data_IF_340175277346
#
_entry.id   IF_340175277346
#
_cell.length_a   1.000
_cell.length_b   1.000
_cell.length_c   1.000
_cell.angle_alpha   90.00
_cell.angle_beta   90.00
_cell.angle_gamma   90.00
#
_symmetry.space_group_name_H-M   'P 1'
#
loop_
_entity.id
_entity.type
_entity.pdbx_description
1 polymer ?
#
# COMPACT_ATOMS: atom_id res chain seq x y z
N UNK A 1 15.14 -26.12 26.54
CA UNK A 1 15.08 -27.19 25.60
C UNK A 1 15.43 -26.63 24.50
N UNK A 2 16.13 -27.48 23.65
CA UNK A 2 17.34 -26.81 22.98
C UNK A 2 16.70 -26.25 21.44
N UNK A 3 16.44 -25.08 20.58
CA UNK A 3 15.85 -24.31 20.12
C UNK A 3 16.34 -24.97 18.76
N UNK A 4 16.51 -26.00 18.43
CA UNK A 4 17.23 -26.63 16.94
C UNK A 4 17.26 -28.39 16.92
N UNK A 5 16.53 -28.50 17.99
CA UNK A 5 16.46 -30.51 18.00
C UNK A 5 15.88 -30.91 16.64
N UNK A 6 16.63 -31.86 15.42
CA UNK A 6 16.40 -32.65 14.67
C UNK A 6 15.32 -33.39 14.63
N UNK A 7 14.51 -33.19 15.72
CA UNK A 7 13.42 -34.48 15.67
C UNK A 7 12.19 -33.10 15.98
N UNK A 8 12.69 -31.82 15.35
CA UNK A 8 11.10 -30.91 14.97
C UNK A 8 10.86 -31.19 13.72
N UNK A 9 11.33 -32.06 12.63
CA UNK A 9 11.55 -32.49 11.25
C UNK A 9 10.47 -33.94 10.98
N UNK A 10 9.41 -33.76 10.43
CA UNK A 10 8.65 -34.48 10.57
C UNK A 10 9.50 -36.18 9.83
N UNK A 11 10.44 -36.27 8.98
CA UNK A 11 10.64 -37.73 8.47
C UNK A 11 11.76 -38.14 9.48
N UNK A 12 12.41 -36.89 10.77
CA UNK A 12 13.86 -37.55 11.59
C UNK A 12 13.22 -37.86 12.75
N UNK A 13 12.93 -39.25 12.96
CA UNK A 13 12.59 -39.74 14.10
C UNK A 13 14.07 -40.07 15.30
N UNK A 14 13.67 -40.42 16.42
CA UNK A 14 14.91 -41.07 17.31
C UNK A 14 15.98 -41.47 16.64
N UNK A 15 15.76 -42.81 15.85
CA UNK A 15 16.63 -43.48 15.11
C UNK A 15 17.49 -42.86 13.99
N UNK A 16 16.79 -42.02 13.17
CA UNK A 16 17.32 -41.14 12.34
C UNK A 16 18.73 -39.68 12.54
N UNK A 17 17.77 -39.31 13.98
CA UNK A 17 18.69 -38.30 14.68
C UNK A 17 19.54 -38.53 15.24
N UNK A 18 19.86 -40.37 16.10
CA UNK A 18 21.19 -40.47 15.91
C UNK A 18 21.98 -41.03 14.83
N UNK A 19 21.45 -41.54 14.05
CA UNK A 19 22.71 -41.51 12.79
C UNK A 19 23.00 -40.30 11.74
N UNK A 20 22.41 -38.92 12.45
CA UNK A 20 22.69 -37.58 11.56
C UNK A 20 23.60 -36.86 13.13
N UNK A 21 23.29 -37.16 13.92
CA UNK A 21 24.42 -37.07 15.40
C UNK A 21 25.89 -37.56 15.04
N UNK A 22 25.84 -39.05 14.42
CA UNK A 22 26.91 -40.13 14.73
C UNK A 22 27.61 -39.85 13.31
N UNK A 23 26.97 -39.37 12.41
CA UNK A 23 27.65 -37.88 11.13
C UNK A 23 27.71 -36.86 11.33
N UNK A 24 28.15 -36.07 12.59
CA UNK A 24 28.25 -35.01 13.05
C UNK A 24 27.64 -33.73 12.75
N UNK A 25 26.54 -34.39 12.41
CA UNK A 25 25.23 -33.38 11.83
C UNK A 25 24.35 -33.44 13.23
N UNK A 26 24.15 -31.99 13.80
CA UNK A 26 23.70 -31.97 15.18
C UNK A 26 22.34 -31.29 15.26
N UNK A 27 22.60 -29.82 13.96
CA UNK A 27 21.41 -29.11 13.38
C UNK A 27 20.67 -29.52 12.79
N UNK A 28 19.12 -28.58 12.42
CA UNK A 28 18.58 -28.37 10.88
C UNK A 28 19.27 -27.71 9.99
N UNK A 29 20.06 -26.75 11.01
CA UNK A 29 20.40 -26.00 9.46
C UNK A 29 22.02 -26.27 8.84
N UNK A 30 22.81 -27.39 9.53
CA UNK A 30 23.96 -28.10 8.77
C UNK A 30 22.90 -29.25 7.40
N UNK A 31 21.52 -29.93 8.07
CA UNK A 31 20.89 -30.11 7.06
C UNK A 31 20.27 -29.38 5.66
N UNK A 32 20.12 -27.94 6.00
CA UNK A 32 20.24 -27.12 5.40
C UNK A 32 20.93 -26.57 4.44
N UNK A 33 22.19 -26.58 4.62
CA UNK A 33 23.47 -26.43 3.89
C UNK A 33 23.69 -27.80 3.70
N UNK A 34 23.91 -28.74 3.79
CA UNK A 34 24.15 -29.90 3.10
C UNK A 34 23.56 -30.28 1.70
N UNK A 35 24.07 -30.96 1.06
CA UNK A 35 24.08 -31.59 -0.91
C UNK A 35 22.89 -32.97 -0.13
N UNK A 36 22.10 -32.70 -0.93
CA UNK A 36 21.19 -34.28 -1.00
C UNK A 36 22.25 -35.24 -1.37
N UNK A 37 22.87 -35.15 -1.74
CA UNK A 37 23.77 -36.57 -2.74
C UNK A 37 24.76 -36.61 -1.63
N UNK A 38 25.38 -35.74 -0.56
CA UNK A 38 26.21 -36.30 0.94
C UNK A 38 24.83 -37.05 1.41
N UNK A 39 24.17 -36.44 2.06
CA UNK A 39 22.91 -37.08 2.82
C UNK A 39 22.25 -38.08 2.59
N UNK A 40 22.30 -38.48 0.97
CA UNK A 40 21.75 -40.04 0.56
C UNK A 40 22.58 -40.77 0.72
N UNK A 41 24.29 -41.15 0.71
CA UNK A 41 25.29 -41.69 1.03
C UNK A 41 25.40 -42.35 2.82
N UNK A 42 24.97 -41.08 3.55
CA UNK A 42 24.77 -41.61 4.70
C UNK A 42 23.76 -43.42 5.06
N UNK A 43 24.69 -44.05 5.45
CA UNK A 43 24.21 -45.67 5.34
C UNK A 43 22.89 -45.51 6.01
N UNK A 44 22.12 -46.22 5.89
CA UNK A 44 20.80 -46.53 6.49
C UNK A 44 19.36 -45.23 6.24
N UNK A 45 20.04 -43.72 6.17
CA UNK A 45 19.47 -43.02 5.31
C UNK A 45 19.15 -43.57 3.59
N UNK A 46 20.04 -43.13 2.68
CA UNK A 46 19.52 -43.73 1.26
C UNK A 46 19.07 -42.60 0.76
N UNK A 47 18.70 -42.50 -0.99
CA UNK A 47 18.08 -41.33 -1.27
C UNK A 47 16.82 -41.24 -0.77
N UNK A 48 15.82 -42.04 -0.42
CA UNK A 48 14.76 -41.95 -0.32
C UNK A 48 14.28 -40.70 0.48
N UNK A 49 14.83 -41.58 1.64
CA UNK A 49 14.85 -40.61 3.23
C UNK A 49 15.30 -39.01 2.95
N UNK A 50 16.76 -39.03 2.31
CA UNK A 50 17.09 -37.97 2.29
C UNK A 50 16.27 -36.64 1.46
N UNK A 51 15.44 -36.87 0.26
CA UNK A 51 14.81 -36.40 -0.16
C UNK A 51 13.90 -35.63 0.92
N UNK A 52 13.01 -36.53 1.59
CA UNK A 52 11.89 -36.46 2.28
C UNK A 52 12.52 -35.66 3.57
N UNK A 53 13.36 -35.90 4.48
CA UNK A 53 14.11 -34.87 5.03
C UNK A 53 14.66 -33.14 4.79
N UNK A 54 14.95 -33.26 3.32
CA UNK A 54 14.80 -31.59 2.88
C UNK A 54 13.87 -31.11 2.59
N UNK A 55 12.65 -32.16 2.02
CA UNK A 55 11.39 -31.20 2.13
C UNK A 55 10.66 -30.80 3.82
N UNK A 56 11.28 -31.34 4.16
CA UNK A 56 10.63 -31.44 6.01
C UNK A 56 11.47 -30.18 6.35
N UNK A 57 12.79 -30.22 6.05
CA UNK A 57 13.75 -28.55 6.14
C UNK A 57 13.08 -27.67 5.81
N UNK A 58 13.20 -27.50 4.19
CA UNK A 58 12.38 -26.65 3.48
C UNK A 58 11.05 -25.73 4.21
N UNK A 59 10.32 -26.97 4.78
CA UNK A 59 8.80 -26.63 4.99
C UNK A 59 8.89 -26.27 6.90
N UNK A 60 10.36 -26.61 7.33
CA UNK A 60 10.30 -25.64 8.97
C UNK A 60 10.57 -24.17 8.62
N UNK A 61 11.51 -23.95 7.77
CA UNK A 61 12.10 -22.69 7.11
C UNK A 61 11.03 -21.90 6.82
N UNK A 62 10.56 -22.74 5.89
CA UNK A 62 8.75 -21.81 5.19
C UNK A 62 8.20 -21.35 6.62
N UNK A 63 7.99 -22.20 7.16
CA UNK A 63 6.96 -22.08 8.50
C UNK A 63 7.56 -21.06 10.05
N UNK A 64 9.01 -21.15 9.70
CA UNK A 64 9.35 -20.14 10.46
C UNK A 64 9.25 -18.39 10.02
N UNK A 65 9.13 -18.38 8.81
CA UNK A 65 9.10 -17.38 7.74
C UNK A 65 7.88 -16.79 8.03
N UNK A 66 6.55 -17.51 8.49
CA UNK A 66 5.27 -17.53 8.15
C UNK A 66 4.93 -17.15 9.81
N UNK A 67 5.87 -17.03 10.81
CA UNK A 67 6.02 -17.28 12.48
C UNK A 67 6.29 -16.54 12.83
N UNK A 68 7.49 -15.84 12.01
CA UNK A 68 7.96 -14.21 12.41
C UNK A 68 7.16 -13.47 12.25
N UNK A 69 6.69 -12.61 13.08
CA UNK A 69 5.99 -11.50 13.21
C UNK A 69 6.46 -10.78 12.48
N UNK A 70 5.81 -10.37 11.06
CA UNK A 70 6.35 -9.08 10.07
C UNK A 70 7.04 -8.25 10.90
N UNK A 71 8.05 -7.90 10.47
CA UNK A 71 8.67 -6.37 10.60
C UNK A 71 7.67 -5.41 11.06
N UNK A 72 7.23 -5.25 12.89
CA UNK A 72 6.04 -4.91 13.34
C UNK A 72 6.64 -3.32 13.06
N UNK A 73 6.07 -2.89 12.10
CA UNK A 73 5.83 -1.11 11.23
C UNK A 73 5.63 -0.57 12.97
N UNK A 74 7.03 -0.13 13.52
CA UNK A 74 7.15 1.23 14.21
C UNK A 74 5.65 1.85 14.49
N UNK A 75 5.14 2.40 15.74
CA UNK A 75 3.59 3.31 15.80
C UNK A 75 3.87 4.41 14.74
N UNK A 76 4.97 5.23 14.51
CA UNK A 76 5.44 6.33 13.96
C UNK A 76 5.28 5.78 12.68
N UNK A 77 5.56 4.58 11.85
CA UNK A 77 5.37 4.13 10.47
C UNK A 77 3.75 3.55 10.09
N UNK A 78 3.19 3.24 11.20
CA UNK A 78 1.72 2.54 10.66
C UNK A 78 1.26 4.04 10.81
N UNK A 79 1.18 5.30 11.60
CA UNK A 79 0.52 6.49 11.20
C UNK A 79 1.27 7.10 10.29
N UNK A 80 2.07 7.19 9.69
CA UNK A 80 2.49 7.91 8.05
C UNK A 80 2.03 6.92 7.24
N UNK A 81 1.74 5.56 7.03
CA UNK A 81 0.96 5.00 5.67
C UNK A 81 -0.73 5.37 6.15
N UNK A 82 -0.70 5.51 7.40
CA UNK A 82 -2.38 5.51 7.62
C UNK A 82 -2.82 6.82 6.82
N UNK A 83 -2.01 8.14 7.08
CA UNK A 83 -2.34 8.90 6.40
C UNK A 83 -1.85 9.22 4.95
N UNK A 84 -1.17 8.41 4.34
CA UNK A 84 -0.88 8.70 3.20
C UNK A 84 -2.62 7.56 2.66
N UNK A 85 -2.71 6.43 3.38
CA UNK A 85 -3.98 5.99 2.33
C UNK A 85 -5.36 7.07 2.85
N UNK A 86 -5.22 7.73 3.49
CA UNK A 86 -6.17 8.79 3.87
C UNK A 86 -6.45 9.53 3.18
N UNK A 87 -4.93 10.49 2.51
CA UNK A 87 -4.77 11.57 1.52
C UNK A 87 -4.97 10.57 0.13
N UNK A 88 -4.88 9.29 -0.33
CA UNK A 88 -5.19 8.70 -1.45
C UNK A 88 -7.00 8.83 -1.39
N UNK A 89 -7.39 8.72 -0.64
CA UNK A 89 -8.74 8.05 -0.77
C UNK A 89 -9.74 9.20 -0.66
N UNK A 90 -8.97 10.55 -0.33
CA UNK A 90 -9.28 11.61 -0.14
C UNK A 90 -9.70 12.39 -1.90
N UNK A 91 -8.25 12.17 -2.05
CA UNK A 91 -8.10 12.40 -3.46
C UNK A 91 -8.95 11.43 -4.41
N UNK A 92 -8.89 10.69 -4.41
CA UNK A 92 -9.92 10.06 -5.71
C UNK A 92 -11.24 10.05 -5.23
N UNK A 93 -11.96 10.57 -4.08
CA UNK A 93 -13.11 11.39 -3.57
C UNK A 93 -13.17 12.71 -4.41
N UNK A 94 -12.79 13.19 -4.06
CA UNK A 94 -12.81 14.76 -4.54
C UNK A 94 -12.55 14.60 -6.31
N UNK A 95 -11.82 13.60 -7.26
CA UNK A 95 -12.07 13.68 -8.41
C UNK A 95 -13.35 13.02 -8.59
N UNK A 96 -14.13 11.73 -7.58
CA UNK A 96 -15.61 12.07 -8.01
C UNK A 96 -16.24 12.71 -8.31
N UNK A 97 -16.15 13.92 -7.05
CA UNK A 97 -17.09 14.95 -7.05
C UNK A 97 -17.17 15.93 -7.73
N UNK A 98 -15.83 16.57 -8.05
CA UNK A 98 -15.62 17.01 -9.71
C UNK A 98 -15.69 16.51 -10.94
N UNK A 99 -16.44 15.59 -10.84
CA UNK A 99 -16.79 14.51 -12.44
C UNK A 99 -18.32 14.79 -12.16
N UNK A 100 -18.96 14.68 -11.25
CA UNK A 100 -20.46 14.64 -10.80
C UNK A 100 -20.85 16.22 -11.47
N UNK A 101 -20.06 17.15 -10.42
CA UNK A 101 -20.24 18.51 -10.55
C UNK A 101 -20.28 18.89 -11.77
N UNK A 102 -18.83 18.66 -12.44
CA UNK A 102 -18.96 19.05 -13.84
C UNK A 102 -19.93 18.76 -14.99
N UNK A 103 -20.82 17.40 -14.80
CA UNK A 103 -21.88 16.75 -15.24
C UNK A 103 -23.31 18.11 -14.93
N UNK A 104 -23.37 17.92 -13.79
CA UNK A 104 -24.59 18.77 -12.97
C UNK A 104 -24.10 20.44 -12.91
N UNK A 105 -23.21 20.48 -13.47
CA UNK A 105 -22.94 22.16 -13.98
C UNK A 105 -22.76 22.42 -15.82
N UNK A 106 -23.65 21.30 -16.47
CA UNK A 106 -23.40 21.47 -17.69
C UNK A 106 -24.62 22.74 -18.44
N UNK A 107 -24.40 23.79 -18.85
CA UNK A 107 -25.68 24.51 -19.07
C UNK A 107 -26.33 23.92 -20.09
N UNK A 108 -27.32 23.43 -20.09
CA UNK A 108 -27.27 22.63 -21.22
C UNK A 108 -28.64 23.96 -22.40
N UNK A 109 -28.80 24.82 -22.14
CA UNK A 109 -29.14 25.87 -23.04
C UNK A 109 -29.22 27.14 -22.75
N UNK A 110 -28.11 27.64 -21.80
CA UNK A 110 -27.88 28.98 -21.23
C UNK A 110 -26.50 29.72 -21.69
N UNK A 111 -26.76 30.37 -22.37
CA UNK A 111 -25.51 30.90 -23.00
C UNK A 111 -24.73 32.00 -22.01
N UNK A 112 -25.46 32.40 -20.90
CA UNK A 112 -25.34 33.65 -19.84
C UNK A 112 -23.90 32.48 -18.88
N UNK A 113 -24.25 31.00 -18.84
CA UNK A 113 -23.35 30.43 -17.75
C UNK A 113 -22.29 29.32 -18.92
N UNK A 114 -22.20 29.65 -19.84
CA UNK A 114 -21.12 28.98 -20.80
C UNK A 114 -19.74 29.60 -20.54
N UNK A 115 -19.35 30.97 -20.29
CA UNK A 115 -18.81 31.04 -19.63
C UNK A 115 -18.05 30.66 -18.58
N UNK A 116 -18.89 30.71 -17.69
CA UNK A 116 -18.18 30.57 -16.52
C UNK A 116 -18.37 28.72 -16.13
N UNK A 117 -19.10 28.40 -16.66
CA UNK A 117 -18.85 26.72 -16.86
C UNK A 117 -17.57 26.49 -17.65
N UNK A 118 -17.46 27.06 -18.65
CA UNK A 118 -15.69 26.76 -19.34
C UNK A 118 -14.66 26.90 -18.57
N UNK A 119 -14.83 27.96 -17.30
CA UNK A 119 -13.41 28.53 -16.50
C UNK A 119 -13.68 27.77 -16.03
N UNK A 120 -14.94 26.84 -15.05
CA UNK A 120 -14.81 25.73 -13.71
C UNK A 120 -14.37 24.84 -14.69
N UNK A 121 -14.89 24.27 -16.24
CA UNK A 121 -14.19 23.06 -16.37
C UNK A 121 -12.57 23.15 -16.42
N UNK A 122 -12.28 24.03 -17.09
CA UNK A 122 -10.48 24.55 -17.09
C UNK A 122 -9.78 24.24 -15.98
N UNK A 123 -10.16 24.73 -14.93
CA UNK A 123 -9.74 24.77 -13.45
C UNK A 123 -9.94 23.98 -12.64
N UNK A 124 -11.12 22.62 -12.85
CA UNK A 124 -11.47 21.66 -12.55
C UNK A 124 -10.65 20.65 -12.97
N UNK A 125 -9.96 20.70 -14.21
CA UNK A 125 -9.23 19.91 -15.58
C UNK A 125 -7.59 19.74 -14.48
N UNK A 126 -7.67 21.12 -14.50
CA UNK A 126 -5.97 21.45 -13.95
C UNK A 126 -6.00 21.14 -12.54
N UNK A 127 -6.71 21.44 -11.84
CA UNK A 127 -6.90 20.44 -10.17
C UNK A 127 -6.29 19.17 -10.20
N UNK A 128 -7.07 18.14 -10.96
CA UNK A 128 -7.35 16.94 -11.38
C UNK A 128 -6.08 16.59 -11.97
N UNK A 129 -5.05 16.77 -12.57
CA UNK A 129 -3.92 16.86 -13.58
C UNK A 129 -2.89 17.09 -12.16
N UNK A 130 -3.03 17.86 -11.29
CA UNK A 130 -1.82 18.47 -10.09
C UNK A 130 -2.82 17.00 -8.95
N UNK A 131 -3.84 17.19 -7.96
CA UNK A 131 -3.64 15.57 -7.79
C UNK A 131 -3.24 14.69 -8.16
N UNK A 132 -3.59 14.25 -8.93
CA UNK A 132 -2.59 12.92 -10.06
C UNK A 132 -1.35 13.25 -9.76
N UNK A 133 -0.56 13.99 -10.15
CA UNK A 133 0.82 13.85 -9.89
C UNK A 133 0.80 14.17 -8.10
N UNK A 134 0.67 14.76 -7.77
CA UNK A 134 0.52 14.79 -5.91
C UNK A 134 0.44 13.13 -5.11
N UNK A 135 -0.60 12.51 -5.80
CA UNK A 135 -0.70 11.13 -5.49
C UNK A 135 0.11 10.33 -5.93
N UNK A 136 1.12 10.77 -6.84
CA UNK A 136 2.25 9.97 -7.10
C UNK A 136 3.41 9.92 -6.74
N UNK A 137 3.77 11.42 -5.97
CA UNK A 137 4.85 11.88 -5.64
C UNK A 137 4.37 12.26 -4.21
N UNK A 138 3.86 11.44 -3.21
CA UNK A 138 3.02 12.13 -1.82
C UNK A 138 4.12 11.71 -0.88
N UNK A 139 4.60 10.34 -0.91
CA UNK A 139 5.91 9.87 -0.43
C UNK A 139 6.71 11.18 0.66
N UNK A 140 7.55 11.36 -0.20
CA UNK A 140 8.11 12.65 0.44
C UNK A 140 7.70 14.09 0.81
N UNK A 141 6.08 13.84 1.04
CA UNK A 141 6.13 14.86 1.70
C UNK A 141 5.54 14.55 3.10
N UNK A 142 6.07 15.82 4.06
CA UNK A 142 5.84 15.86 4.98
C UNK A 142 4.14 15.69 5.89
N UNK A 143 4.23 15.04 7.07
CA UNK A 143 2.97 14.78 7.85
C UNK A 143 2.27 16.09 7.61
N UNK A 144 2.69 17.41 8.35
CA UNK A 144 1.89 18.46 7.90
C UNK A 144 0.85 19.27 6.90
N UNK A 145 2.05 19.02 5.99
CA UNK A 145 1.62 19.26 4.53
C UNK A 145 0.38 18.22 4.20
N UNK A 146 0.64 16.20 4.40
CA UNK A 146 -0.39 15.90 4.20
C UNK A 146 -1.57 16.15 4.58
N UNK A 147 -1.52 16.58 6.07
CA UNK A 147 -2.64 16.61 6.51
C UNK A 147 -3.48 17.66 6.52
N UNK A 148 -2.56 19.06 5.81
CA UNK A 148 -3.29 20.07 5.00
C UNK A 148 -3.90 20.46 4.13
N UNK A 149 -3.95 19.41 3.23
CA UNK A 149 -4.17 18.91 1.94
C UNK A 149 -4.96 18.31 2.31
N UNK A 150 -5.10 17.01 3.36
CA UNK A 150 -6.75 16.53 3.22
C UNK A 150 -7.72 17.74 3.74
N UNK A 151 -7.44 18.32 4.87
CA UNK A 151 -8.04 19.84 5.08
C UNK A 151 -8.69 20.29 4.15
N UNK A 152 -8.06 20.90 3.20
CA UNK A 152 -8.60 21.72 2.08
C UNK A 152 -9.32 20.51 0.89
N UNK A 153 -9.13 19.46 1.07
CA UNK A 153 -9.90 18.39 0.43
C UNK A 153 -11.32 18.10 0.55
N UNK A 154 -11.58 18.07 1.98
CA UNK A 154 -12.26 17.81 2.63
C UNK A 154 -13.65 19.02 2.45
N UNK A 155 -12.93 19.93 2.62
CA UNK A 155 -13.33 21.57 2.69
C UNK A 155 -14.01 21.25 0.79
N UNK A 156 -13.73 21.37 0.61
CA UNK A 156 -13.81 21.72 -1.43
C UNK A 156 -14.72 20.33 -1.98
N UNK A 157 -14.83 19.54 -0.99
CA UNK A 157 -15.94 18.12 -1.41
C UNK A 157 -16.84 18.51 -0.62
N UNK A 158 -16.96 19.13 0.45
CA UNK A 158 -17.87 19.65 0.77
C UNK A 158 -18.78 20.73 0.42
N UNK A 159 -18.20 21.46 -0.30
CA UNK A 159 -18.90 22.90 -0.79
C UNK A 159 -19.46 21.80 -2.44
N UNK A 160 -18.24 21.23 -3.07
CA UNK A 160 -18.96 20.53 -4.19
C UNK A 160 -20.42 19.64 -3.98
N UNK A 161 -20.34 18.78 -2.77
CA UNK A 161 -21.74 18.15 -2.37
C UNK A 161 -23.04 19.06 -2.31
N UNK A 162 -22.96 20.58 -1.91
CA UNK A 162 -23.51 21.36 -2.09
C UNK A 162 -24.28 22.33 -3.26
N UNK A 163 -23.25 21.95 -4.32
CA UNK A 163 -23.92 22.48 -5.70
C UNK A 163 -24.99 21.20 -6.06
N UNK A 164 -26.55 21.61 -5.98
CA UNK A 164 -27.39 21.08 -6.46
C UNK A 164 -27.53 21.33 -7.82
N UNK A 165 -28.62 20.87 -8.17
CA UNK A 165 -28.51 20.42 -10.22
C UNK A 165 -29.25 21.86 -10.77
N UNK A 166 -29.59 23.01 -9.94
CA UNK A 166 -29.49 24.28 -10.02
C UNK A 166 -28.84 25.45 -9.85
N UNK A 167 -27.78 25.57 -10.42
CA UNK A 167 -26.40 26.27 -10.20
C UNK A 167 -27.24 28.10 -10.73
N UNK A 168 -27.05 28.88 -9.61
CA UNK A 168 -26.78 30.39 -9.62
C UNK A 168 -24.97 30.57 -10.02
N UNK A 169 -25.43 32.03 -10.74
CA UNK A 169 -24.18 32.37 -11.08
C UNK A 169 -22.79 32.71 -9.84
N UNK A 170 -23.27 32.89 -8.81
CA UNK A 170 -22.72 33.03 -7.53
C UNK A 170 -21.94 31.76 -7.36
N UNK A 171 -22.65 30.75 -7.38
CA UNK A 171 -22.01 29.52 -7.27
C UNK A 171 -20.69 29.21 -8.13
N UNK A 172 -20.81 29.27 -9.46
CA UNK A 172 -19.43 29.17 -10.15
C UNK A 172 -18.14 29.59 -9.68
N UNK A 173 -18.74 30.83 -9.40
CA UNK A 173 -17.52 31.84 -8.81
C UNK A 173 -16.98 31.64 -7.76
N UNK A 174 -17.97 30.78 -6.75
CA UNK A 174 -17.30 30.64 -5.76
C UNK A 174 -16.43 29.60 -5.43
N UNK A 175 -17.08 28.36 -6.29
CA UNK A 175 -16.04 27.41 -6.53
C UNK A 175 -15.05 27.45 -7.36
N UNK A 176 -15.12 28.33 -8.31
CA UNK A 176 -14.11 28.79 -9.23
C UNK A 176 -12.66 28.93 -8.34
N UNK A 177 -12.84 30.11 -7.28
CA UNK A 177 -12.35 30.29 -6.68
C UNK A 177 -11.64 29.34 -5.73
N UNK A 178 -12.01 28.90 -5.14
CA UNK A 178 -11.96 27.71 -4.39
C UNK A 178 -10.68 27.26 -5.25
N UNK A 179 -11.08 26.42 -5.99
CA UNK A 179 -10.82 25.41 -6.99
C UNK A 179 -9.33 26.00 -7.64
N UNK A 180 -9.00 26.91 -7.82
CA UNK A 180 -8.62 27.95 -8.02
C UNK A 180 -6.98 28.22 -6.94
N UNK A 181 -7.73 28.49 -5.67
CA UNK A 181 -7.10 28.95 -4.40
C UNK A 181 -6.19 27.24 -3.98
N UNK A 182 -6.71 25.92 -3.91
CA UNK A 182 -6.81 24.66 -4.16
C UNK A 182 -5.42 24.64 -4.89
N UNK A 183 -5.82 24.66 -6.12
CA UNK A 183 -4.97 24.18 -6.75
C UNK A 183 -3.63 25.33 -6.71
N UNK A 184 -3.68 26.40 -6.62
CA UNK A 184 -2.59 27.05 -6.43
C UNK A 184 -1.43 26.41 -4.93
N UNK A 185 -1.81 26.24 -3.89
CA UNK A 185 -1.57 25.77 -2.85
C UNK A 185 -1.17 24.40 -3.09
N UNK A 186 -2.03 23.33 -4.21
CA UNK A 186 -1.07 22.00 -4.21
C UNK A 186 0.24 22.48 -5.35
N UNK A 187 0.52 22.93 -6.39
CA UNK A 187 1.47 23.87 -7.03
C UNK A 187 2.95 24.31 -6.31
N UNK A 188 2.32 25.05 -5.14
CA UNK A 188 3.73 26.10 -4.36
C UNK A 188 3.94 24.65 -3.52
N UNK A 189 3.49 23.60 -3.35
CA UNK A 189 3.81 22.35 -2.82
C UNK A 189 4.71 21.38 -3.34
N UNK A 190 4.67 21.27 -4.76
CA UNK A 190 5.06 20.55 -5.69
C UNK A 190 6.23 20.94 -6.83
N UNK A 191 6.29 22.47 -6.42
CA UNK A 191 7.35 23.10 -7.22
C UNK A 191 8.60 23.49 -6.21
#
# INVERSE_FOLDING_TARGET
MKQNDLTQLKHVGVTRMQLLNDFGITTIKQLYEMPLEKLAEIKSIGAHYAKLIKISVTEYYREKQKKLPGETMSAKERKIEEINRDLQKKIQRLNKSLNRVNEDLKPLWKKKYLELYIDFKKRSTKLKARLKALGKSQEDLSKKVKKNIIKKTDALTLTLKKIGKKSKKKKYKELTKEIQSFSKTIRDITS
#
